data_IF_696392057962
#
_entry.id   IF_696392057962
#
_cell.length_a   1.000
_cell.length_b   1.000
_cell.length_c   1.000
_cell.angle_alpha   90.00
_cell.angle_beta   90.00
_cell.angle_gamma   90.00
#
_symmetry.space_group_name_H-M   'P 1'
#
loop_
_entity.id
_entity.type
_entity.pdbx_description
1 polymer ?
#
# COMPACT_ATOMS: atom_id res chain seq x y z
N UNK A 1 37.88 -37.92 51.13
CA UNK A 1 36.72 -38.92 51.81
C UNK A 1 35.84 -38.73 50.27
N UNK A 2 35.58 -39.51 49.93
CA UNK A 2 35.16 -40.45 49.47
C UNK A 2 34.17 -40.26 48.67
N UNK A 3 33.93 -40.23 47.49
CA UNK A 3 33.46 -41.59 46.18
C UNK A 3 31.85 -41.96 46.65
N UNK A 4 30.98 -41.83 45.22
CA UNK A 4 31.24 -42.91 45.17
C UNK A 4 29.81 -42.60 43.48
N UNK A 5 30.17 -43.14 42.60
CA UNK A 5 29.18 -43.38 41.43
C UNK A 5 28.21 -44.24 41.35
N UNK A 6 27.23 -44.59 40.70
CA UNK A 6 26.50 -45.35 40.09
C UNK A 6 25.51 -44.96 38.68
N UNK A 7 25.80 -45.40 38.28
CA UNK A 7 25.16 -45.68 36.72
C UNK A 7 23.93 -46.58 36.52
N UNK A 8 23.19 -46.13 35.89
CA UNK A 8 22.23 -47.19 35.71
C UNK A 8 21.58 -46.99 33.89
N UNK A 9 22.23 -47.94 33.00
CA UNK A 9 22.00 -48.29 31.73
C UNK A 9 20.15 -48.52 32.11
N UNK A 10 19.58 -48.50 31.00
CA UNK A 10 18.32 -49.03 30.87
C UNK A 10 17.41 -48.97 29.22
N UNK A 11 17.94 -49.93 28.62
CA UNK A 11 17.72 -50.70 27.44
C UNK A 11 16.18 -50.62 26.82
N UNK A 12 16.25 -50.36 25.53
CA UNK A 12 15.33 -49.98 24.56
C UNK A 12 14.25 -51.72 24.54
N UNK A 13 13.38 -51.69 23.82
CA UNK A 13 12.90 -52.69 23.42
C UNK A 13 12.12 -52.30 22.09
N UNK A 14 12.36 -53.54 21.35
CA UNK A 14 11.76 -53.64 19.90
C UNK A 14 10.69 -53.90 19.71
N UNK A 15 11.14 -53.55 18.45
CA UNK A 15 9.32 -53.56 17.27
C UNK A 15 9.07 -55.00 16.90
N UNK A 16 8.28 -54.98 16.59
CA UNK A 16 8.10 -56.61 15.91
C UNK A 16 7.32 -56.05 14.36
N UNK A 17 8.03 -56.54 13.61
CA UNK A 17 7.76 -56.83 11.88
C UNK A 17 6.57 -58.00 11.61
N UNK A 18 5.72 -57.43 10.98
CA UNK A 18 4.34 -58.23 10.12
C UNK A 18 4.51 -57.89 9.10
N UNK A 19 5.11 -58.95 7.93
CA UNK A 19 4.90 -58.87 6.71
C UNK A 19 3.49 -59.36 6.25
N UNK A 20 3.08 -59.59 5.19
CA UNK A 20 1.79 -59.74 4.23
C UNK A 20 0.34 -59.21 4.29
N UNK A 21 0.25 -58.76 3.17
CA UNK A 21 -0.11 -59.46 1.85
C UNK A 21 -0.30 -58.18 0.76
N UNK A 22 -0.40 -58.34 -0.41
CA UNK A 22 -1.02 -57.97 -1.28
C UNK A 22 -2.35 -57.74 -1.83
N UNK A 23 -2.48 -56.30 -2.28
CA UNK A 23 -3.83 -56.10 -3.16
C UNK A 23 -3.90 -55.11 -3.79
N UNK A 24 -3.67 -55.36 -5.40
CA UNK A 24 -3.20 -54.59 -5.91
C UNK A 24 -5.06 -53.84 -6.23
N UNK A 25 -4.82 -52.55 -6.35
CA UNK A 25 -5.88 -51.35 -7.32
C UNK A 25 -5.23 -50.42 -7.40
N UNK A 26 -4.29 -49.83 -8.62
CA UNK A 26 -4.48 -48.62 -9.16
C UNK A 26 -4.34 -47.28 -8.95
N UNK A 27 -3.15 -46.72 -8.84
CA UNK A 27 -2.67 -45.63 -9.81
C UNK A 27 -3.29 -44.23 -9.56
N UNK A 28 -3.07 -43.92 -8.48
CA UNK A 28 -2.87 -42.58 -8.24
C UNK A 28 -1.89 -41.62 -8.24
N UNK A 29 -0.87 -41.47 -9.36
CA UNK A 29 0.57 -40.86 -9.04
C UNK A 29 0.03 -39.18 -8.36
N UNK A 30 0.63 -38.87 -7.61
CA UNK A 30 0.91 -37.20 -7.34
C UNK A 30 1.57 -36.82 -8.60
N UNK A 31 0.57 -36.40 -9.46
CA UNK A 31 1.56 -35.86 -10.72
C UNK A 31 2.24 -34.26 -10.20
N UNK A 32 3.35 -34.19 -9.87
CA UNK A 32 4.17 -32.80 -9.68
C UNK A 32 3.41 -32.16 -10.82
N UNK A 33 2.94 -31.00 -10.39
CA UNK A 33 2.36 -30.11 -11.69
C UNK A 33 3.50 -29.09 -12.18
N UNK A 34 3.18 -29.70 -13.46
CA UNK A 34 4.45 -28.54 -14.38
C UNK A 34 3.46 -27.39 -14.47
N UNK A 35 3.80 -26.46 -13.91
CA UNK A 35 3.68 -24.83 -14.52
C UNK A 35 3.84 -24.22 -15.99
N UNK A 36 3.48 -24.95 -16.61
CA UNK A 36 2.88 -24.55 -18.03
C UNK A 36 1.83 -25.19 -18.74
N UNK A 37 1.19 -24.02 -18.26
CA UNK A 37 0.01 -23.73 -18.94
C UNK A 37 -0.55 -22.06 -19.42
N UNK A 38 -0.27 -21.66 -20.28
CA UNK A 38 -0.93 -20.45 -20.59
C UNK A 38 -2.69 -20.59 -20.64
N UNK A 39 -2.80 -19.49 -19.16
CA UNK A 39 -3.60 -19.07 -18.80
C UNK A 39 -4.58 -18.41 -20.42
N UNK A 40 -5.44 -19.16 -20.97
CA UNK A 40 -6.56 -18.29 -21.95
C UNK A 40 -6.36 -18.19 -21.12
N UNK A 41 -7.03 -16.54 -21.00
CA UNK A 41 -8.29 -15.88 -20.48
C UNK A 41 -9.40 -16.03 -21.52
N UNK A 42 -10.30 -17.04 -21.88
CA UNK A 42 -11.67 -17.27 -22.05
C UNK A 42 -12.01 -16.30 -20.29
N UNK A 43 -12.86 -15.79 -21.23
CA UNK A 43 -14.04 -14.91 -20.18
C UNK A 43 -14.50 -15.92 -19.11
N UNK A 44 -13.71 -15.91 -18.32
CA UNK A 44 -14.50 -16.59 -16.68
C UNK A 44 -15.23 -15.40 -16.28
N UNK A 45 -17.16 -15.79 -16.42
CA UNK A 45 -17.71 -14.91 -15.83
C UNK A 45 -17.85 -16.23 -14.36
N UNK A 46 -17.35 -14.65 -13.77
CA UNK A 46 -17.09 -15.30 -12.06
C UNK A 46 -18.97 -14.57 -11.19
N UNK A 47 -19.63 -15.87 -11.24
CA UNK A 47 -20.91 -15.64 -10.78
C UNK A 47 -20.15 -15.59 -9.48
N UNK A 48 -20.89 -14.19 -9.16
CA UNK A 48 -20.75 -14.00 -7.93
C UNK A 48 -21.58 -14.65 -6.68
N UNK A 49 -21.28 -16.11 -5.96
CA UNK A 49 -21.14 -16.43 -4.87
C UNK A 49 -21.13 -15.66 -4.11
N UNK A 50 -22.02 -14.84 -3.33
CA UNK A 50 -22.13 -14.64 -2.03
C UNK A 50 -21.84 -15.13 -1.01
N UNK A 51 -20.80 -15.47 -0.76
CA UNK A 51 -19.98 -16.12 0.31
C UNK A 51 -19.19 -15.28 1.25
N UNK A 52 -19.66 -15.05 2.52
CA UNK A 52 -19.00 -14.31 3.46
C UNK A 52 -17.66 -14.42 3.52
N UNK A 53 -16.86 -13.74 2.87
CA UNK A 53 -15.23 -13.53 2.64
C UNK A 53 -15.36 -11.92 3.51
N UNK A 54 -14.48 -12.14 4.50
CA UNK A 54 -14.28 -10.63 5.20
C UNK A 54 -13.83 -9.45 4.18
N UNK A 55 -14.89 -8.90 4.18
CA UNK A 55 -14.80 -7.45 3.18
C UNK A 55 -13.41 -7.04 4.01
N UNK A 56 -12.41 -6.57 2.78
CA UNK A 56 -11.59 -5.47 3.18
C UNK A 56 -12.00 -4.51 3.28
N UNK A 57 -12.28 -3.86 4.79
CA UNK A 57 -13.83 -2.36 4.88
C UNK A 57 -12.40 -1.78 4.74
N UNK A 58 -12.12 -1.19 2.68
CA UNK A 58 -11.17 -0.04 2.53
C UNK A 58 -11.85 0.88 1.85
N UNK A 59 -11.56 1.67 1.73
CA UNK A 59 -12.44 2.83 0.80
C UNK A 59 -12.22 2.98 -0.23
N UNK A 60 -11.42 2.20 -0.81
CA UNK A 60 -11.49 2.26 -2.62
C UNK A 60 -11.26 0.34 -2.86
N UNK A 61 -12.21 0.08 -3.72
CA UNK A 61 -12.74 -0.98 -4.39
C UNK A 61 -11.62 -1.68 -5.44
N UNK A 62 -10.82 -2.21 -5.53
CA UNK A 62 -10.07 -2.62 -6.74
C UNK A 62 -10.94 -2.98 -8.16
N UNK A 63 -10.56 -2.51 -9.48
CA UNK A 63 -11.58 -2.25 -10.44
C UNK A 63 -10.31 -3.58 -11.79
N UNK A 64 -9.44 -3.52 -11.39
CA UNK A 64 -8.56 -4.29 -12.73
C UNK A 64 -9.23 -5.73 -12.10
N UNK A 65 -9.12 -7.02 -12.71
CA UNK A 65 -8.87 -8.42 -12.52
C UNK A 65 -7.49 -8.93 -11.56
N UNK A 66 -6.53 -8.77 -11.94
CA UNK A 66 -5.42 -8.25 -10.89
C UNK A 66 -5.84 -7.88 -9.80
N UNK A 67 -6.26 -6.98 -9.04
CA UNK A 67 -6.69 -5.93 -7.84
C UNK A 67 -7.18 -6.95 -7.34
N UNK A 68 -8.52 -7.51 -7.94
CA UNK A 68 -9.66 -8.22 -7.31
C UNK A 68 -9.08 -9.08 -7.30
N UNK A 69 -8.35 -10.43 -7.83
CA UNK A 69 -7.66 -11.57 -7.94
C UNK A 69 -6.54 -11.75 -6.39
N UNK A 70 -5.91 -10.33 -6.30
CA UNK A 70 -5.07 -10.08 -4.73
C UNK A 70 -5.62 -10.02 -3.68
N UNK A 71 -7.25 -9.28 -3.56
CA UNK A 71 -7.63 -9.19 -3.08
C UNK A 71 -8.46 -10.41 -2.28
N UNK A 72 -8.46 -10.89 -3.51
CA UNK A 72 -8.99 -12.62 -3.13
C UNK A 72 -7.82 -13.17 -2.09
N UNK A 73 -6.74 -13.11 -3.06
CA UNK A 73 -5.33 -13.80 -2.10
C UNK A 73 -4.90 -13.36 -0.65
N UNK A 74 -4.97 -12.37 -0.31
CA UNK A 74 -4.75 -11.17 0.74
C UNK A 74 -5.71 -11.79 2.01
N UNK A 75 -7.28 -12.05 1.82
CA UNK A 75 -8.22 -12.46 2.13
C UNK A 75 -8.23 -13.87 2.67
N UNK A 76 -7.34 -15.21 1.47
CA UNK A 76 -7.92 -16.70 1.60
C UNK A 76 -6.21 -17.22 1.90
N UNK A 77 -5.45 -16.35 1.01
CA UNK A 77 -4.13 -17.35 1.12
C UNK A 77 -2.68 -16.05 1.59
N UNK A 78 -2.82 -15.17 2.66
CA UNK A 78 -1.76 -14.53 2.67
C UNK A 78 -0.44 -14.65 2.40
N UNK A 79 0.05 -15.82 3.19
CA UNK A 79 1.70 -16.01 2.95
C UNK A 79 2.10 -16.45 1.05
N UNK A 80 0.75 -16.82 0.10
CA UNK A 80 1.43 -16.62 -1.03
C UNK A 80 0.52 -14.92 -1.77
N UNK A 81 0.40 -14.22 -1.02
CA UNK A 81 0.39 -12.76 -1.84
C UNK A 81 1.85 -11.86 -2.36
N UNK A 82 2.98 -11.76 -1.92
CA UNK A 82 4.15 -11.33 -2.99
C UNK A 82 4.18 -12.26 -3.75
N UNK A 83 4.40 -13.68 -3.72
CA UNK A 83 4.86 -14.71 -5.15
C UNK A 83 3.74 -14.03 -6.07
N UNK A 84 2.04 -13.78 -5.46
CA UNK A 84 1.23 -12.99 -6.83
C UNK A 84 1.32 -12.27 -7.12
N UNK A 85 1.74 -11.30 -6.35
CA UNK A 85 1.94 -9.89 -6.78
C UNK A 85 3.06 -9.74 -7.78
N UNK A 86 4.25 -10.45 -7.27
CA UNK A 86 5.48 -10.63 -8.51
C UNK A 86 4.82 -11.36 -10.11
N UNK A 87 4.07 -12.36 -9.33
CA UNK A 87 3.45 -12.83 -10.81
C UNK A 87 3.22 -11.95 -11.57
N UNK A 88 2.58 -11.14 -11.20
CA UNK A 88 0.96 -10.55 -12.11
C UNK A 88 2.16 -9.33 -12.59
N UNK A 89 2.94 -8.62 -11.50
CA UNK A 89 3.78 -6.98 -12.43
C UNK A 89 4.85 -8.26 -13.57
N UNK A 90 5.80 -9.03 -13.52
CA UNK A 90 6.11 -9.92 -14.52
C UNK A 90 5.13 -9.98 -15.70
N UNK A 91 3.87 -10.81 -15.54
CA UNK A 91 2.93 -10.87 -16.79
C UNK A 91 2.13 -9.82 -17.62
N UNK A 92 2.64 -8.28 -16.34
CA UNK A 92 1.81 -7.12 -17.19
C UNK A 92 3.10 -6.00 -17.58
N UNK A 93 4.18 -6.73 -17.45
CA UNK A 93 5.77 -6.25 -18.29
C UNK A 93 5.53 -7.10 -19.79
N UNK A 94 5.94 -8.54 -19.12
CA UNK A 94 5.39 -9.25 -20.32
C UNK A 94 4.67 -8.61 -21.97
N UNK A 95 3.28 -8.35 -21.21
CA UNK A 95 2.40 -7.91 -22.42
C UNK A 95 2.27 -6.58 -23.00
N UNK A 96 3.05 -5.64 -21.81
CA UNK A 96 3.49 -4.35 -22.72
C UNK A 96 4.00 -4.63 -23.29
N UNK A 97 5.64 -4.81 -23.52
CA UNK A 97 6.38 -5.32 -24.27
C UNK A 97 5.76 -5.46 -25.34
N UNK A 98 5.32 -6.93 -25.25
CA UNK A 98 4.52 -7.46 -26.62
C UNK A 98 3.66 -6.91 -27.43
N UNK A 99 3.00 -5.74 -26.77
CA UNK A 99 1.86 -4.85 -27.22
C UNK A 99 2.92 -4.04 -28.04
N UNK A 100 4.02 -3.24 -27.19
CA UNK A 100 4.35 -2.81 -27.84
C UNK A 100 5.55 -2.72 -29.35
N UNK A 101 6.06 -4.41 -29.21
CA UNK A 101 7.00 -4.45 -30.14
C UNK A 101 6.01 -4.74 -31.29
N UNK A 102 4.67 -5.13 -31.06
CA UNK A 102 3.58 -5.76 -31.73
C UNK A 102 3.59 -4.39 -33.22
N UNK A 103 3.40 -3.25 -32.15
CA UNK A 103 3.09 -1.71 -32.45
C UNK A 103 4.17 -1.41 -33.65
N UNK A 104 5.69 -1.78 -32.81
CA UNK A 104 6.60 -1.36 -33.98
C UNK A 104 7.21 -2.01 -35.31
N UNK A 105 7.02 -2.98 -35.17
CA UNK A 105 6.51 -4.18 -36.31
C UNK A 105 5.51 -3.90 -37.17
N UNK A 106 4.29 -3.35 -37.23
CA UNK A 106 3.24 -3.09 -38.18
C UNK A 106 3.69 -1.93 -38.59
N UNK A 107 4.42 -0.94 -37.90
CA UNK A 107 4.56 0.28 -38.63
C UNK A 107 4.59 0.23 -40.09
N UNK A 108 4.01 0.72 -40.53
CA UNK A 108 4.14 0.94 -42.47
C UNK A 108 2.93 0.12 -43.53
N UNK A 109 2.28 -1.14 -42.42
CA UNK A 109 1.25 -1.61 -42.70
C UNK A 109 -0.10 -1.28 -42.38
N UNK A 110 -0.95 -1.43 -43.15
CA UNK A 110 -2.44 -1.10 -43.14
C UNK A 110 -3.22 -1.57 -41.87
N UNK A 111 -2.40 -2.50 -41.32
CA UNK A 111 -3.10 -2.50 -39.34
C UNK A 111 -2.05 -2.24 -38.60
N UNK A 112 -1.68 -0.93 -38.77
CA UNK A 112 -0.58 0.26 -38.10
C UNK A 112 -1.72 0.88 -37.23
N UNK A 113 -2.43 1.45 -37.37
CA UNK A 113 -3.69 2.35 -36.91
C UNK A 113 -4.39 1.06 -35.74
N UNK A 114 -4.76 0.16 -36.25
CA UNK A 114 -5.30 -0.75 -35.19
C UNK A 114 -4.18 -1.20 -33.98
N UNK A 115 -3.02 -1.45 -34.17
CA UNK A 115 -1.83 -2.27 -33.37
C UNK A 115 -1.42 -0.72 -32.62
N UNK A 116 -1.12 0.63 -33.12
CA UNK A 116 -1.47 1.75 -32.04
C UNK A 116 -3.03 1.51 -31.23
N UNK A 117 -3.66 1.48 -31.76
CA UNK A 117 -5.61 1.26 -30.41
C UNK A 117 -4.84 0.16 -29.39
N UNK A 118 -4.39 -1.15 -30.41
CA UNK A 118 -4.40 -1.77 -28.87
C UNK A 118 -3.40 -1.69 -28.13
N UNK A 119 -2.44 -1.10 -28.68
CA UNK A 119 -1.61 -0.81 -27.53
C UNK A 119 -1.55 0.03 -26.21
N UNK A 120 -2.52 1.10 -27.00
CA UNK A 120 -3.15 2.70 -26.19
C UNK A 120 -3.61 1.89 -25.05
N UNK A 121 -5.22 0.95 -25.74
CA UNK A 121 -6.02 0.49 -24.66
C UNK A 121 -4.94 -0.75 -23.42
N UNK A 122 -4.25 -1.57 -23.86
CA UNK A 122 -3.57 -2.45 -23.16
C UNK A 122 -2.94 -1.24 -21.88
N UNK A 123 -2.48 -0.52 -22.46
CA UNK A 123 -1.29 0.78 -21.77
C UNK A 123 -2.10 1.17 -20.71
N UNK A 124 -3.22 1.58 -20.78
CA UNK A 124 -4.25 2.17 -19.89
C UNK A 124 -5.07 1.05 -18.75
N UNK A 125 -5.29 -0.57 -19.12
CA UNK A 125 -5.55 -1.33 -18.60
C UNK A 125 -4.51 -1.59 -17.68
N UNK A 126 -2.76 -1.90 -18.00
CA UNK A 126 -2.01 -1.92 -17.12
C UNK A 126 -1.93 -1.13 -15.97
N UNK A 127 -2.14 0.22 -16.46
CA UNK A 127 -1.82 1.14 -15.89
C UNK A 127 -2.83 0.95 -14.54
N UNK A 128 -4.26 0.71 -14.77
CA UNK A 128 -4.96 0.67 -14.02
C UNK A 128 -4.80 -0.57 -12.72
N UNK A 129 -4.58 -1.66 -13.66
CA UNK A 129 -4.21 -2.96 -12.78
C UNK A 129 -3.09 -2.48 -12.00
N UNK A 130 -1.77 -1.94 -12.52
CA UNK A 130 -1.04 -1.43 -11.45
C UNK A 130 -0.97 -0.83 -9.83
N UNK A 131 -2.00 0.50 -10.75
CA UNK A 131 -2.42 0.92 -9.46
C UNK A 131 -3.34 0.24 -8.43
N UNK A 132 -4.15 -0.54 -8.57
CA UNK A 132 -4.64 -1.75 -8.04
C UNK A 132 -3.76 -2.44 -7.33
N UNK A 133 -2.67 -3.09 -7.62
CA UNK A 133 -1.48 -3.89 -7.33
C UNK A 133 -0.71 -2.96 -5.98
N UNK A 134 -0.81 -2.02 -6.51
CA UNK A 134 0.27 -1.00 -5.21
C UNK A 134 -0.69 -0.66 -4.64
N UNK A 135 -1.98 -0.68 -4.87
CA UNK A 135 -3.12 -0.16 -3.60
C UNK A 135 -3.33 -1.59 -2.83
N UNK A 136 -2.64 -2.66 -3.55
CA UNK A 136 -2.75 -4.03 -2.45
C UNK A 136 -2.11 -4.07 -1.85
N UNK A 137 -0.96 -4.25 -2.19
CA UNK A 137 0.37 -3.76 -1.38
C UNK A 137 0.83 -2.68 -0.52
N UNK A 138 0.09 -1.87 -0.34
CA UNK A 138 -0.65 -0.91 0.79
C UNK A 138 -1.40 -1.64 1.95
N UNK A 139 -2.46 -2.65 1.14
CA UNK A 139 -3.67 -2.70 1.97
C UNK A 139 -3.09 -3.96 2.65
N UNK A 140 -1.67 -4.70 1.86
CA UNK A 140 -1.10 -5.66 3.15
C UNK A 140 -0.32 -5.09 4.07
N UNK A 141 0.53 -4.16 4.06
CA UNK A 141 1.13 -3.38 4.86
C UNK A 141 0.33 -3.14 6.51
N UNK A 142 -0.61 -2.33 6.05
CA UNK A 142 -1.22 -2.15 6.72
C UNK A 142 -1.89 -3.34 7.37
N UNK A 143 -2.30 -4.39 6.88
CA UNK A 143 -2.85 -5.62 7.36
C UNK A 143 -1.50 -6.69 8.37
N UNK A 144 0.04 -6.11 7.97
CA UNK A 144 0.93 -6.77 8.98
C UNK A 144 1.05 -6.01 10.51
N UNK A 145 0.59 -4.19 10.50
CA UNK A 145 0.45 -3.88 11.49
C UNK A 145 -0.81 -4.23 12.11
N UNK A 146 -2.00 -4.82 11.67
CA UNK A 146 -3.67 -5.10 12.31
C UNK A 146 -3.85 -3.49 12.59
N UNK A 147 -3.68 -2.97 11.44
CA UNK A 147 -4.58 -1.39 11.75
C UNK A 147 -5.33 -1.53 9.83
N UNK A 148 -6.43 -1.68 10.60
CA UNK A 148 -7.79 -1.36 9.54
C UNK A 148 -7.63 -0.11 8.87
N UNK A 149 -8.14 0.00 7.35
CA UNK A 149 -7.84 1.34 7.17
C UNK A 149 -9.32 2.39 7.29
N UNK A 150 -9.31 3.24 7.20
CA UNK A 150 -10.21 4.20 7.64
C UNK A 150 -11.70 3.76 6.67
N UNK A 151 -12.64 3.73 6.86
CA UNK A 151 -13.36 3.38 5.13
C UNK A 151 -14.18 4.45 5.33
N UNK A 152 -14.69 4.54 3.98
CA UNK A 152 -16.18 6.23 3.22
C UNK A 152 -16.03 6.50 4.64
N UNK A 153 -15.93 8.18 4.76
CA UNK A 153 -16.26 8.97 5.93
C UNK A 153 -17.39 9.07 6.17
N UNK A 154 -18.46 8.55 5.01
CA UNK A 154 -19.99 8.81 5.08
C UNK A 154 -20.45 7.91 5.93
N UNK A 155 -19.88 6.55 6.17
CA UNK A 155 -19.66 5.01 7.46
C UNK A 155 -19.06 5.99 8.44
N UNK A 156 -18.69 6.51 8.67
CA UNK A 156 -17.75 6.78 9.96
C UNK A 156 -18.80 7.95 10.84
N UNK A 157 -19.51 8.87 9.98
CA UNK A 157 -20.61 9.87 10.45
C UNK A 157 -21.79 9.57 11.11
N UNK A 158 -21.44 9.79 12.10
CA UNK A 158 -23.16 9.96 12.91
C UNK A 158 -24.04 11.13 13.24
N UNK A 159 -24.97 11.46 12.86
CA UNK A 159 -25.35 12.67 13.96
C UNK A 159 -24.58 13.67 13.57
N UNK A 160 -24.04 13.77 12.25
CA UNK A 160 -23.16 15.30 12.16
C UNK A 160 -21.71 14.72 12.63
N UNK A 161 -21.45 14.15 13.49
CA UNK A 161 -20.43 13.54 14.19
C UNK A 161 -19.32 12.36 13.81
N UNK A 162 -18.41 12.90 13.33
CA UNK A 162 -17.29 12.07 12.87
C UNK A 162 -16.70 11.28 13.79
N UNK A 163 -16.79 9.82 14.10
CA UNK A 163 -16.05 9.19 14.67
C UNK A 163 -15.34 7.81 14.47
N UNK A 164 -14.14 8.19 14.73
CA UNK A 164 -12.88 6.76 14.16
C UNK A 164 -12.63 5.61 14.97
N UNK A 165 -13.08 4.42 15.24
CA UNK A 165 -12.61 3.67 16.45
C UNK A 165 -12.26 2.28 15.81
N UNK A 166 -11.01 1.55 15.86
CA UNK A 166 -10.04 2.09 17.22
C UNK A 166 -9.45 2.61 16.82
N UNK A 167 -8.42 3.71 17.68
CA UNK A 167 -7.46 4.94 17.43
C UNK A 167 -6.61 3.90 17.03
N UNK A 168 -5.63 2.78 17.50
CA UNK A 168 -5.02 2.62 16.68
C UNK A 168 -3.51 3.37 16.75
N UNK A 169 -3.36 4.52 17.80
CA UNK A 169 -1.78 5.31 17.16
C UNK A 169 -0.77 4.06 17.52
N UNK A 170 -0.69 3.57 18.63
CA UNK A 170 0.26 2.92 18.52
C UNK A 170 1.21 1.69 17.50
N UNK A 171 0.14 1.14 17.04
CA UNK A 171 0.56 0.68 15.80
C UNK A 171 0.86 1.41 14.51
N UNK A 172 0.07 2.59 14.13
CA UNK A 172 0.48 4.13 13.50
C UNK A 172 1.55 4.09 13.44
N UNK A 173 2.10 4.34 14.85
CA UNK A 173 3.07 5.30 15.35
C UNK A 173 4.44 3.82 15.33
N UNK A 174 4.36 2.62 15.80
CA UNK A 174 5.42 1.85 15.68
C UNK A 174 5.99 1.54 14.25
N UNK A 175 5.71 1.84 12.81
CA UNK A 175 6.33 1.90 11.88
C UNK A 175 7.67 2.80 11.33
N UNK A 176 7.36 3.98 12.44
CA UNK A 176 8.44 4.69 12.34
C UNK A 176 9.64 4.94 13.50
N UNK A 177 10.76 5.57 12.76
CA UNK A 177 12.09 5.86 13.74
C UNK A 177 11.94 7.11 14.47
N UNK A 178 12.32 6.64 15.56
CA UNK A 178 11.99 7.87 16.64
C UNK A 178 12.01 9.57 16.14
N UNK A 179 13.28 9.48 15.73
CA UNK A 179 13.29 11.24 14.75
C UNK A 179 12.20 11.31 14.02
N UNK A 180 11.52 10.73 12.91
CA UNK A 180 10.37 10.28 12.53
C UNK A 180 9.37 10.59 12.66
N UNK A 181 8.97 9.80 13.90
CA UNK A 181 7.84 9.83 15.12
C UNK A 181 7.77 11.43 15.57
N UNK A 182 8.40 12.55 15.96
CA UNK A 182 9.13 13.70 16.68
C UNK A 182 8.43 14.94 15.51
N UNK A 183 8.85 14.31 14.37
CA UNK A 183 8.57 15.37 13.15
C UNK A 183 6.75 14.61 12.78
N UNK A 184 6.24 13.73 12.56
CA UNK A 184 4.73 13.41 12.68
C UNK A 184 4.02 14.46 14.23
N UNK A 185 4.41 13.54 15.33
CA UNK A 185 3.90 14.75 15.95
C UNK A 185 4.00 16.25 16.13
N UNK A 186 4.60 16.86 15.83
CA UNK A 186 5.04 18.12 15.42
C UNK A 186 4.36 18.06 14.31
N UNK A 187 4.00 17.71 13.22
CA UNK A 187 2.90 17.86 12.14
C UNK A 187 1.20 17.78 12.46
N UNK A 188 0.91 16.66 13.45
CA UNK A 188 -0.33 16.66 14.03
C UNK A 188 -0.81 17.56 14.59
N UNK A 189 -0.16 17.86 15.86
CA UNK A 189 -0.07 19.02 16.89
C UNK A 189 -0.01 20.34 15.93
N UNK A 190 0.36 20.65 14.91
CA UNK A 190 0.48 22.22 13.89
C UNK A 190 -1.26 21.85 13.37
N UNK A 191 -1.35 20.64 12.45
CA UNK A 191 -2.90 20.61 12.09
C UNK A 191 -4.03 20.51 13.37
N UNK A 192 -3.37 20.48 14.66
CA UNK A 192 -4.86 20.48 15.90
C UNK A 192 -5.10 21.78 16.09
N UNK A 193 -3.62 22.38 16.51
CA UNK A 193 -3.61 23.75 17.18
C UNK A 193 -3.97 24.64 16.41
N UNK A 194 -3.57 24.34 14.75
CA UNK A 194 -4.59 25.75 14.19
C UNK A 194 -5.97 25.67 13.70
N UNK A 195 -6.51 25.09 15.20
CA UNK A 195 -8.05 24.64 14.91
C UNK A 195 -8.70 24.94 16.75
N UNK A 196 -7.84 24.86 18.16
CA UNK A 196 -7.62 25.49 19.22
C UNK A 196 -7.92 26.47 19.38
N UNK A 197 -8.67 27.19 19.46
CA UNK A 197 -8.77 28.40 20.22
C UNK A 197 -8.36 27.94 22.11
N UNK A 198 -6.87 28.44 22.18
CA UNK A 198 -5.94 27.88 23.01
C UNK A 198 -6.31 27.96 24.27
N UNK A 199 -7.75 27.66 24.97
CA UNK A 199 -8.00 27.34 26.49
C UNK A 199 -8.54 26.22 27.03
N UNK A 200 -8.24 24.84 26.62
CA UNK A 200 -8.44 24.20 27.71
C UNK A 200 -8.25 22.28 26.65
N UNK A 201 -7.43 21.71 27.41
CA UNK A 201 -6.55 20.45 27.21
C UNK A 201 -7.58 19.54 28.09
N UNK A 202 -8.66 18.98 27.31
CA UNK A 202 -9.18 17.46 27.21
C UNK A 202 -9.25 16.51 25.93
N UNK A 203 -8.89 15.53 25.86
CA UNK A 203 -8.61 14.45 25.12
C UNK A 203 -10.74 14.58 24.61
N UNK A 204 -11.41 15.03 25.12
CA UNK A 204 -12.65 14.63 24.21
C UNK A 204 -13.47 15.86 23.51
N UNK A 205 -12.34 16.42 23.51
CA UNK A 205 -12.75 18.04 23.01
C UNK A 205 -12.88 18.01 21.83
N UNK A 206 -14.20 18.19 20.96
CA UNK A 206 -14.94 18.38 19.61
C UNK A 206 -14.20 19.24 18.88
N UNK A 207 -14.06 19.43 17.60
CA UNK A 207 -13.60 20.65 16.28
C UNK A 207 -14.54 20.46 15.67
N UNK A 208 -15.30 21.57 14.64
CA UNK A 208 -15.84 21.35 13.40
C UNK A 208 -14.84 21.75 12.32
N UNK A 209 -14.89 21.11 11.84
CA UNK A 209 -13.93 21.17 10.46
C UNK A 209 -14.87 20.65 9.18
N UNK A 210 -14.44 21.61 8.18
CA UNK A 210 -15.13 21.46 6.62
C UNK A 210 -14.52 19.93 6.25
N UNK A 211 -15.69 19.53 5.61
CA UNK A 211 -14.89 17.94 4.62
C UNK A 211 -13.81 18.34 3.94
N UNK A 212 -14.09 19.53 2.72
CA UNK A 212 -13.40 19.95 1.90
C UNK A 212 -12.13 20.01 2.63
N UNK A 213 -11.57 21.16 3.50
CA UNK A 213 -10.09 20.96 4.32
C UNK A 213 -9.93 19.92 4.80
N UNK A 214 -10.91 18.74 5.60
CA UNK A 214 -10.21 17.86 5.84
C UNK A 214 -9.76 17.17 4.80
N UNK A 215 -10.07 17.18 3.78
CA UNK A 215 -9.58 16.13 2.30
C UNK A 215 -7.99 16.65 1.94
N UNK A 216 -8.16 17.90 2.22
CA UNK A 216 -6.58 18.96 1.91
C UNK A 216 -5.82 17.90 3.24
N UNK A 217 -6.05 18.26 4.24
CA UNK A 217 -5.36 17.76 5.52
C UNK A 217 -5.11 16.45 4.89
N UNK A 218 -5.86 15.65 4.94
CA UNK A 218 -5.49 13.94 4.84
C UNK A 218 -4.27 13.70 3.56
N UNK A 219 -4.85 14.43 2.33
CA UNK A 219 -4.01 14.27 1.53
C UNK A 219 -2.88 14.92 1.38
N UNK A 220 -2.65 16.11 2.35
CA UNK A 220 -0.91 16.86 2.59
C UNK A 220 -0.75 16.14 3.71
N UNK A 221 -0.87 15.24 4.52
CA UNK A 221 -0.66 14.26 5.35
C UNK A 221 -0.03 12.74 4.59
N UNK A 222 -0.36 12.21 3.58
CA UNK A 222 0.03 11.30 2.90
C UNK A 222 0.91 11.55 2.23
N UNK A 223 1.45 13.13 1.62
CA UNK A 223 2.15 13.66 1.23
C UNK A 223 3.62 13.55 1.83
N UNK A 224 3.26 14.34 3.40
CA UNK A 224 4.13 14.48 4.07
C UNK A 224 4.92 13.53 4.39
N UNK A 225 3.62 11.83 4.45
CA UNK A 225 4.60 10.64 5.05
C UNK A 225 5.48 10.11 3.85
N UNK A 226 5.06 10.08 2.94
CA UNK A 226 6.02 10.10 1.62
C UNK A 226 7.00 10.63 1.67
N UNK A 227 7.24 12.25 1.68
CA UNK A 227 8.29 13.04 2.25
C UNK A 227 9.18 12.40 3.29
N UNK A 228 8.54 12.37 4.45
CA UNK A 228 9.51 11.99 5.44
C UNK A 228 10.53 10.28 5.05
N UNK A 229 9.50 9.87 4.61
CA UNK A 229 9.81 8.06 4.11
C UNK A 229 11.34 8.78 3.26
N UNK A 230 11.16 9.61 2.01
CA UNK A 230 12.16 9.77 1.12
C UNK A 230 13.42 10.19 1.78
N UNK A 231 12.97 11.05 2.75
CA UNK A 231 14.16 11.77 3.17
C UNK A 231 15.00 10.88 4.09
N UNK A 232 14.07 10.22 5.46
CA UNK A 232 14.98 9.65 6.31
C UNK A 232 15.57 8.60 5.33
N UNK A 233 15.43 7.61 4.11
CA UNK A 233 16.23 7.11 3.57
C UNK A 233 17.73 7.31 2.65
N UNK A 234 17.28 8.66 2.62
CA UNK A 234 18.29 9.65 1.60
C UNK A 234 19.60 9.81 3.25
N UNK A 235 18.65 10.15 4.38
CA UNK A 235 19.55 10.99 4.88
C UNK A 235 20.68 9.74 5.79
N UNK A 236 20.10 8.29 5.78
CA UNK A 236 20.77 7.16 6.31
C UNK A 236 21.71 7.05 5.51
N UNK A 237 21.86 6.80 4.12
CA UNK A 237 22.44 6.74 3.15
C UNK A 237 23.56 7.71 3.00
N UNK A 238 23.68 9.37 3.24
CA UNK A 238 24.24 9.99 3.38
C UNK A 238 25.44 9.46 4.58
N UNK A 239 24.74 9.34 5.88
CA UNK A 239 25.28 8.89 7.07
C UNK A 239 26.21 7.91 6.58
N UNK A 240 25.50 6.59 6.04
CA UNK A 240 26.48 5.63 6.03
C UNK A 240 27.86 5.31 4.79
N UNK A 241 27.78 6.57 4.16
CA UNK A 241 29.23 7.09 3.42
C UNK A 241 30.37 8.01 4.41
N UNK A 242 28.91 8.74 5.23
CA UNK A 242 30.16 9.33 6.08
C UNK A 242 30.78 9.54 6.84
N UNK A 243 31.49 8.83 7.35
CA UNK A 243 32.44 8.71 8.98
C UNK A 243 32.19 10.09 9.52
N UNK A 244 31.29 9.56 10.40
CA UNK A 244 31.39 10.31 12.05
C UNK A 244 30.12 11.45 12.29
N UNK A 245 29.03 12.02 11.05
CA UNK A 245 28.82 12.68 11.35
C UNK A 245 27.15 12.32 11.48
N UNK A 246 26.56 11.88 12.33
CA UNK A 246 25.34 11.62 12.65
C UNK A 246 24.73 12.88 12.67
N UNK A 247 23.85 14.03 11.62
CA UNK A 247 22.99 14.54 12.26
C UNK A 247 21.55 14.24 12.53
N UNK A 248 20.69 14.76 13.54
CA UNK A 248 19.78 14.65 13.23
C UNK A 248 18.95 15.00 12.71
N UNK A 249 17.83 13.97 11.96
CA UNK A 249 16.97 14.44 10.87
C UNK A 249 16.32 15.45 10.45
N UNK A 250 15.71 16.14 11.67
CA UNK A 250 15.64 17.60 11.13
C UNK A 250 16.33 18.66 11.06
N UNK A 251 17.13 18.58 11.89
CA UNK A 251 18.76 19.22 10.85
C UNK A 251 19.19 19.04 9.04
N UNK A 252 19.08 17.64 9.14
CA UNK A 252 19.51 17.34 7.72
C UNK A 252 18.40 17.63 6.83
N UNK A 253 17.23 17.56 7.10
CA UNK A 253 15.68 18.38 6.30
C UNK A 253 15.78 19.70 5.94
N UNK A 254 16.06 20.46 7.57
CA UNK A 254 16.15 21.95 7.48
C UNK A 254 17.22 22.36 6.24
N UNK A 255 18.33 21.92 5.72
CA UNK A 255 19.19 21.84 5.21
C UNK A 255 19.43 21.51 3.68
N UNK A 256 17.99 21.26 3.33
CA UNK A 256 17.48 20.98 1.98
C UNK A 256 17.57 22.39 1.37
N UNK A 257 18.08 22.43 -0.04
CA UNK A 257 17.65 22.91 -1.02
C UNK A 257 16.20 22.72 -1.91
N UNK A 258 15.69 24.09 -2.41
CA UNK A 258 14.46 23.97 -2.75
C UNK A 258 13.93 22.98 -3.97
N UNK A 259 15.11 22.61 -4.53
CA UNK A 259 15.28 21.22 -5.68
C UNK A 259 14.90 19.95 -4.55
N UNK A 260 15.83 19.59 -3.68
CA UNK A 260 15.64 18.50 -3.29
C UNK A 260 14.86 18.43 -2.63
N UNK A 261 14.13 19.53 -1.87
CA UNK A 261 12.79 19.14 -0.96
C UNK A 261 11.56 19.25 -2.28
N UNK A 262 11.77 19.20 -3.23
CA UNK A 262 10.54 19.02 -4.24
C UNK A 262 10.91 17.76 -4.62
N UNK A 263 11.68 17.39 -4.88
CA UNK A 263 12.19 16.18 -5.40
C UNK A 263 11.44 14.83 -4.28
N UNK A 264 11.70 14.86 -2.88
CA UNK A 264 11.30 14.42 -1.82
C UNK A 264 9.94 14.33 -1.33
N UNK A 265 9.68 15.40 -2.39
CA UNK A 265 7.96 15.50 -1.59
C UNK A 265 6.88 15.26 -2.27
N UNK A 266 7.44 15.45 -3.99
CA UNK A 266 6.40 14.44 -4.74
C UNK A 266 6.75 13.16 -5.33
N UNK A 267 5.34 12.76 -5.51
CA UNK A 267 5.55 10.95 -5.83
C UNK A 267 6.18 10.63 -6.93
N UNK A 268 7.47 9.98 -7.72
CA UNK A 268 8.01 9.76 -8.72
C UNK A 268 7.09 9.09 -9.78
N UNK A 269 6.26 9.00 -9.63
CA UNK A 269 5.28 7.89 -10.47
C UNK A 269 3.97 8.66 -10.26
N UNK A 270 3.48 8.48 -12.26
CA UNK A 270 1.99 8.78 -12.38
C UNK A 270 1.45 7.93 -11.82
N UNK A 271 1.55 6.67 -11.69
CA UNK A 271 0.41 5.78 -10.69
C UNK A 271 0.34 6.37 -9.45
N UNK A 272 1.41 6.40 -8.76
CA UNK A 272 1.34 7.02 -7.34
C UNK A 272 0.40 8.56 -6.70
N UNK A 273 0.57 9.09 -7.67
CA UNK A 273 0.04 9.96 -7.73
C UNK A 273 -1.36 10.02 -7.97
N UNK A 274 -2.00 9.41 -9.11
CA UNK A 274 -3.22 8.94 -9.31
C UNK A 274 -3.87 8.42 -7.59
N UNK A 275 -3.12 6.90 -7.57
CA UNK A 275 -3.58 6.71 -5.94
C UNK A 275 -3.83 7.29 -4.91
N UNK A 276 -2.96 8.18 -4.67
CA UNK A 276 -3.51 9.32 -3.89
C UNK A 276 -4.53 10.15 -4.18
N UNK A 277 -4.94 10.46 -4.98
CA UNK A 277 -6.16 11.06 -5.71
C UNK A 277 -7.34 10.21 -5.68
N UNK A 278 -7.05 9.24 -5.94
CA UNK A 278 -7.98 7.99 -5.58
C UNK A 278 -8.80 7.70 -4.17
N UNK A 279 -7.32 7.26 -3.66
CA UNK A 279 -8.02 6.79 -2.03
C UNK A 279 -8.58 8.20 -1.45
N UNK A 280 -8.08 9.81 -1.90
CA UNK A 280 -8.60 10.93 -1.64
C UNK A 280 -10.06 10.64 -1.38
N UNK A 281 -10.43 10.61 -2.91
CA UNK A 281 -11.64 10.70 -2.74
C UNK A 281 -12.61 9.71 -3.22
N UNK A 282 -12.13 8.32 -2.68
CA UNK A 282 -12.68 7.27 -2.15
C UNK A 282 -12.92 7.47 -0.70
N UNK A 283 -12.52 8.34 -0.22
CA UNK A 283 -12.51 8.36 1.48
C UNK A 283 -13.85 9.87 1.78
N UNK A 284 -13.79 10.95 1.03
CA UNK A 284 -14.19 11.87 1.35
C UNK A 284 -15.56 11.68 0.07
N UNK A 285 -15.17 10.98 -1.03
CA UNK A 285 -16.24 11.31 -1.86
C UNK A 285 -15.94 12.63 -2.78
N UNK A 286 -16.89 12.89 -4.14
CA UNK A 286 -17.05 14.26 -5.01
C UNK A 286 -17.30 15.04 -4.82
N UNK A 287 -16.43 15.98 -4.64
CA UNK A 287 -17.03 17.61 -4.16
C UNK A 287 -18.33 18.08 -5.23
N UNK A 288 -18.57 17.48 -6.38
CA UNK A 288 -19.53 17.71 -7.54
C UNK A 288 -21.15 17.64 -7.03
N UNK A 289 -21.64 16.87 -6.41
CA UNK A 289 -22.70 16.51 -5.36
C UNK A 289 -23.33 17.56 -4.43
N UNK A 290 -21.94 17.91 -3.72
CA UNK A 290 -22.83 18.42 -2.57
C UNK A 290 -22.79 20.04 -2.41
N UNK A 291 -24.17 20.84 -2.69
CA UNK A 291 -24.17 22.20 -3.32
C UNK A 291 -24.56 22.51 -1.29
N UNK A 292 -22.78 22.67 -0.87
CA UNK A 292 -23.19 23.23 0.69
C UNK A 292 -21.28 22.55 1.28
N UNK A 293 -21.04 23.36 2.04
CA UNK A 293 -19.64 22.88 2.94
C UNK A 293 -20.26 22.18 4.08
N UNK A 294 -20.06 20.73 3.84
CA UNK A 294 -20.50 20.18 4.85
C UNK A 294 -19.32 19.93 6.28
N UNK A 295 -20.64 20.93 7.37
CA UNK A 295 -19.08 20.68 8.31
C UNK A 295 -19.85 19.52 9.14
N UNK A 296 -18.55 18.61 9.87
CA UNK A 296 -18.31 18.07 10.85
C UNK A 296 -17.11 18.02 11.57
N UNK A 297 -18.29 17.61 13.18
CA UNK A 297 -17.98 17.46 14.21
C UNK A 297 -17.09 16.68 14.40
N UNK A 298 -15.68 16.56 14.50
CA UNK A 298 -14.67 15.37 15.12
C UNK A 298 -14.06 15.41 16.39
N UNK A 299 -13.83 14.60 16.79
CA UNK A 299 -13.06 14.85 18.05
C UNK A 299 -11.45 14.71 17.77
N UNK A 300 -10.61 15.00 18.56
CA UNK A 300 -9.31 15.36 18.42
C UNK A 300 -8.61 13.93 18.22
N UNK A 301 -8.85 12.30 18.85
CA UNK A 301 -8.64 11.38 18.78
C UNK A 301 -8.62 10.44 16.93
N UNK A 302 -9.93 11.19 16.92
CA UNK A 302 -10.68 11.23 15.63
C UNK A 302 -10.14 11.46 14.23
N UNK A 303 -9.16 12.93 14.50
CA UNK A 303 -8.43 13.62 14.04
C UNK A 303 -7.09 12.86 13.85
N UNK A 304 -6.39 13.09 14.92
CA UNK A 304 -5.04 12.44 15.11
C UNK A 304 -5.17 10.64 14.25
N UNK A 305 -6.07 10.18 14.63
CA UNK A 305 -5.93 8.48 13.59
C UNK A 305 -6.04 9.25 12.17
N UNK A 306 -7.13 9.67 11.82
CA UNK A 306 -6.67 10.06 10.29
C UNK A 306 -5.22 10.62 9.84
N UNK A 307 -4.89 11.26 10.75
CA UNK A 307 -3.88 12.38 9.93
C UNK A 307 -2.37 10.76 10.50
N UNK A 308 -2.87 10.25 11.36
CA UNK A 308 -1.77 9.33 11.17
C UNK A 308 -1.59 8.06 10.31
N UNK A 309 -2.81 8.00 10.12
CA UNK A 309 -3.08 6.80 8.86
C UNK A 309 -2.63 7.57 7.86
N UNK A 310 -2.93 8.65 7.29
CA UNK A 310 -2.68 9.17 6.13
C UNK A 310 -1.23 9.56 6.04
N UNK A 311 -0.17 9.53 7.07
CA UNK A 311 0.96 9.64 7.04
C UNK A 311 1.81 8.54 6.86
N UNK A 312 0.97 7.32 7.67
CA UNK A 312 1.28 5.97 7.29
C UNK A 312 1.37 5.40 6.04
N UNK A 313 -0.03 5.81 5.29
CA UNK A 313 -0.13 5.49 3.55
C UNK A 313 0.81 6.10 2.93
N UNK A 314 1.21 6.88 3.24
CA UNK A 314 2.51 8.18 2.02
C UNK A 314 3.66 7.23 2.42
N UNK A 315 3.64 6.65 3.61
CA UNK A 315 5.27 5.58 3.93
C UNK A 315 4.86 4.55 3.29
N UNK A 316 3.96 4.12 3.19
CA UNK A 316 3.78 2.33 2.29
C UNK A 316 3.89 3.04 1.24
N UNK A 317 3.21 3.74 0.40
CA UNK A 317 3.36 4.25 -0.64
C UNK A 317 4.55 4.59 -1.60
N UNK A 318 5.81 5.13 -0.66
CA UNK A 318 6.85 5.12 -1.05
C UNK A 318 7.42 3.87 -1.16
N UNK A 319 6.89 3.11 -0.48
CA UNK A 319 7.87 1.60 -0.55
C UNK A 319 7.03 0.74 -2.15
N UNK A 320 6.60 0.74 -1.92
CA UNK A 320 5.47 0.09 -2.83
C UNK A 320 6.07 0.53 -4.20
N UNK A 321 5.89 1.87 -4.52
CA UNK A 321 6.12 2.60 -5.68
C UNK A 321 7.53 1.98 -5.92
N UNK A 322 8.87 2.14 -5.00
CA UNK A 322 10.11 1.46 -5.32
C UNK A 322 10.14 0.43 -5.71
N UNK A 323 9.12 -0.64 -5.01
CA UNK A 323 9.28 -2.21 -5.60
C UNK A 323 8.16 -2.88 -6.69
N UNK A 324 7.30 -1.97 -6.98
CA UNK A 324 6.92 -1.84 -8.48
C UNK A 324 7.69 -1.66 -9.47
N UNK A 325 8.55 -0.65 -9.17
CA UNK A 325 9.02 0.19 -10.18
C UNK A 325 10.13 -0.94 -10.39
N UNK A 326 11.20 -1.51 -9.68
CA UNK A 326 11.91 -2.39 -10.09
C UNK A 326 11.48 -3.67 -11.08
N UNK A 327 10.57 -3.79 -10.78
CA UNK A 327 9.49 -4.82 -11.41
C UNK A 327 8.74 -4.48 -12.70
N UNK A 328 8.14 -3.52 -12.67
CA UNK A 328 7.38 -2.62 -13.90
C UNK A 328 8.18 -1.74 -13.83
N UNK A 329 8.73 -0.90 -15.02
CA UNK A 329 9.00 0.81 -15.01
C UNK A 329 7.57 1.28 -14.85
N UNK A 330 7.25 2.35 -13.92
CA UNK A 330 6.22 3.11 -13.58
C UNK A 330 6.93 4.36 -14.84
N UNK A 331 5.44 5.26 -15.00
CA UNK A 331 5.96 6.24 -15.92
C UNK A 331 5.98 7.26 -14.95
N UNK A 332 7.18 8.11 -15.14
CA UNK A 332 7.33 9.63 -14.81
C UNK A 332 6.30 10.66 -14.54
N UNK A 333 6.44 11.23 -13.35
CA UNK A 333 5.50 12.31 -13.15
C UNK A 333 5.96 13.76 -13.72
N UNK A 334 5.59 13.81 -15.11
CA UNK A 334 6.25 15.07 -15.88
C UNK A 334 5.80 16.50 -15.50
N UNK A 335 5.23 16.59 -14.41
CA UNK A 335 4.32 17.69 -13.80
C UNK A 335 6.12 18.25 -13.08
N UNK A 336 7.09 17.79 -13.42
CA UNK A 336 8.27 18.47 -12.26
C UNK A 336 9.29 19.05 -12.99
N UNK A 337 9.21 19.39 -14.49
CA UNK A 337 10.16 19.57 -15.58
C UNK A 337 9.42 21.77 -16.57
N UNK A 338 8.58 21.64 -16.14
CA UNK A 338 8.24 22.91 -16.91
C UNK A 338 8.34 23.85 -16.31
N UNK A 339 8.37 24.51 -15.16
CA UNK A 339 9.29 25.45 -14.47
C UNK A 339 11.13 25.59 -14.46
N UNK A 340 11.21 25.02 -15.28
CA UNK A 340 13.22 25.81 -15.35
C UNK A 340 13.97 25.84 -16.17
N UNK A 341 12.64 26.87 -17.09
CA UNK A 341 12.91 27.17 -18.38
C UNK A 341 12.21 29.09 -18.38
N UNK A 342 12.41 29.62 -17.35
CA UNK A 342 11.93 30.94 -17.50
C UNK A 342 13.19 31.38 -17.29
#
# INVERSE_FOLDING_TARGET
MDATSLSHQGSLPFLPSRRDSLRHRNGGVCALFPWRRKLRYDSMVVVASAGAGASLDAPLLPRSAQGKFLSCVLSKKRPLFHFAVADLLKQLAEDKEAALSRMFLSSGSDEASLHRRIAQLKESNCQTAIEDIMYMLILYKFSEIRVPLVPKLSSCVYNGRLEIWPSKDWELESIHTLDVLELIKEHSNAVISLRVDSTLTDDLETTEIDKHHLSRVYTASVLYGYFLKSASLRHQLECSLSEGITKQLRHYISGFDPKILQRCAKPRSREAKNLIEKQSLALFGSEEKEEGSMIVTTSFSSLKRLLLEAVAFGTFLWDTEEYVDGAFKLKENENAEENSSV
#
